data_IF_702369363892
#
_entry.id   IF_702369363892
#
_cell.length_a   1.000
_cell.length_b   1.000
_cell.length_c   1.000
_cell.angle_alpha   90.00
_cell.angle_beta   90.00
_cell.angle_gamma   90.00
#
_symmetry.space_group_name_H-M   'P 1'
#
loop_
_entity.id
_entity.type
_entity.pdbx_description
1 polymer ?
#
# COMPACT_ATOMS: atom_id res chain seq x y z
N UNK A 1 -8.12 -14.72 -2.57
CA UNK A 1 -7.89 -13.63 -2.82
C UNK A 1 -7.71 -12.20 -1.70
N UNK A 2 -6.93 -11.42 -1.42
CA UNK A 2 -7.03 -10.26 -0.56
C UNK A 2 -7.34 -9.00 -1.12
N UNK A 3 -7.17 -7.81 -0.28
CA UNK A 3 -8.12 -6.49 -0.70
C UNK A 3 -6.46 -5.50 -0.92
N UNK A 4 -5.83 -5.36 -1.83
CA UNK A 4 -4.74 -4.08 -1.39
C UNK A 4 -5.66 -2.78 -1.62
N UNK A 5 -5.20 -2.06 -0.37
CA UNK A 5 -5.52 -0.42 -0.80
C UNK A 5 -4.43 0.64 0.13
N UNK A 6 -4.74 1.66 -0.84
CA UNK A 6 -3.24 2.60 -0.39
C UNK A 6 -4.04 3.65 0.64
N UNK A 7 -3.16 4.31 1.88
CA UNK A 7 -3.32 4.71 3.04
C UNK A 7 -2.65 5.73 3.17
N UNK A 8 -3.49 7.08 3.72
CA UNK A 8 -3.18 8.43 3.98
C UNK A 8 -3.49 8.55 5.66
N UNK A 9 -2.79 9.78 6.14
CA UNK A 9 -2.91 10.56 7.24
C UNK A 9 -3.30 11.81 6.88
N UNK A 10 -4.46 11.83 7.49
CA UNK A 10 -5.14 13.73 7.69
C UNK A 10 -4.36 14.86 8.75
N UNK A 11 -4.61 15.84 8.70
CA UNK A 11 -4.36 16.60 9.66
C UNK A 11 -4.36 16.45 11.24
N UNK A 12 -5.37 15.96 11.20
CA UNK A 12 -5.66 15.06 12.86
C UNK A 12 -5.49 13.84 12.86
N UNK A 13 -4.77 13.20 12.28
CA UNK A 13 -3.62 12.01 12.54
C UNK A 13 -4.96 11.01 12.30
N UNK A 14 -5.80 10.54 11.71
CA UNK A 14 -7.12 9.92 11.01
C UNK A 14 -6.45 8.88 10.07
N UNK A 15 -6.46 7.92 9.68
CA UNK A 15 -6.30 7.14 8.98
C UNK A 15 -6.97 6.31 8.22
N UNK A 16 -7.06 7.06 6.58
CA UNK A 16 -8.23 6.49 5.35
C UNK A 16 -7.53 6.35 4.42
N UNK A 17 -8.53 5.50 3.67
CA UNK A 17 -8.33 4.35 2.18
C UNK A 17 -8.55 5.30 1.22
N UNK A 18 -7.41 5.80 0.98
CA UNK A 18 -7.20 6.55 -0.75
C UNK A 18 -6.13 7.17 -1.11
N UNK A 19 -5.94 7.22 -2.57
CA UNK A 19 -4.79 6.60 -3.52
C UNK A 19 -4.38 8.31 -3.76
N UNK A 20 -4.57 9.03 -3.69
CA UNK A 20 -4.16 10.19 -4.09
C UNK A 20 -3.63 11.16 -2.88
N UNK A 21 -2.62 12.19 -3.05
CA UNK A 21 -1.77 12.89 -2.69
C UNK A 21 -2.53 14.13 -2.03
N UNK A 22 -3.75 14.39 -2.96
CA UNK A 22 -4.31 15.65 -2.82
C UNK A 22 -5.83 15.22 -3.48
N UNK A 23 -6.79 16.51 -3.15
CA UNK A 23 -8.19 16.31 -3.87
C UNK A 23 -8.58 16.53 -5.33
N UNK A 24 -7.32 16.91 -5.87
CA UNK A 24 -7.73 17.64 -6.87
C UNK A 24 -8.35 16.76 -7.82
N UNK A 25 -7.87 15.36 -8.17
CA UNK A 25 -8.15 14.63 -9.47
C UNK A 25 -9.29 14.23 -8.83
N UNK A 26 -10.05 13.84 -7.85
CA UNK A 26 -11.38 13.34 -7.53
C UNK A 26 -12.56 14.32 -7.54
N UNK A 27 -11.78 15.67 -6.40
CA UNK A 27 -13.07 16.00 -6.05
C UNK A 27 -12.90 17.40 -6.50
N UNK A 28 -11.90 18.09 -7.67
CA UNK A 28 -11.74 19.36 -7.81
C UNK A 28 -11.12 20.24 -6.97
N UNK A 29 -10.76 20.00 -5.72
CA UNK A 29 -10.47 20.87 -4.90
C UNK A 29 -9.02 20.85 -4.77
N UNK A 30 -7.94 21.85 -4.39
CA UNK A 30 -6.17 22.01 -4.86
C UNK A 30 -5.84 21.92 -3.24
N UNK A 31 -6.45 20.95 -2.97
CA UNK A 31 -5.89 20.61 -0.60
C UNK A 31 -5.18 19.01 -0.85
N UNK A 32 -3.66 19.32 -0.17
CA UNK A 32 -3.12 17.51 0.07
C UNK A 32 -4.24 17.20 1.46
N UNK A 33 -4.64 16.00 1.21
CA UNK A 33 -4.98 15.17 2.24
C UNK A 33 -4.21 15.08 3.60
N UNK A 34 -2.83 15.73 3.34
CA UNK A 34 -2.13 15.92 5.29
C UNK A 34 -2.72 17.08 5.71
N UNK A 35 -3.07 18.21 5.24
CA UNK A 35 -3.65 19.40 5.39
C UNK A 35 -4.91 19.30 6.15
N UNK A 36 -5.69 18.76 5.56
CA UNK A 36 -7.00 18.68 6.13
C UNK A 36 -7.37 17.75 6.90
N UNK A 37 -8.56 18.00 8.05
CA UNK A 37 -9.12 17.26 9.51
C UNK A 37 -10.25 16.20 9.00
N UNK A 38 -10.03 14.63 9.47
CA UNK A 38 -11.36 14.34 8.73
C UNK A 38 -12.50 14.53 8.50
N UNK A 39 -13.41 15.22 9.33
CA UNK A 39 -14.48 15.38 9.30
C UNK A 39 -14.85 16.74 8.01
N UNK A 40 -13.83 17.62 7.93
CA UNK A 40 -14.17 18.65 6.54
C UNK A 40 -13.43 17.35 5.41
N UNK A 41 -12.83 16.42 5.35
CA UNK A 41 -12.82 15.17 4.58
C UNK A 41 -14.16 14.18 3.82
N UNK A 42 -14.17 14.07 5.16
CA UNK A 42 -15.68 13.46 5.21
C UNK A 42 -17.19 14.52 4.56
N UNK A 43 -17.10 15.79 5.26
CA UNK A 43 -18.05 16.49 4.24
C UNK A 43 -17.55 16.33 2.82
N UNK A 44 -16.52 17.13 2.20
CA UNK A 44 -16.26 17.15 1.14
C UNK A 44 -16.62 15.63 0.52
N UNK A 45 -16.52 14.29 0.70
CA UNK A 45 -16.62 13.27 0.41
C UNK A 45 -18.08 12.80 0.28
N UNK A 46 -18.75 13.14 1.01
CA UNK A 46 -19.98 13.24 1.07
C UNK A 46 -20.53 13.58 0.22
N UNK A 47 -20.81 15.09 -0.14
CA UNK A 47 -21.39 15.83 -1.09
C UNK A 47 -21.00 16.06 -2.07
N UNK A 48 -19.77 14.72 -2.91
CA UNK A 48 -19.35 14.29 -3.97
C UNK A 48 -20.17 13.22 -4.06
N UNK A 49 -20.54 12.16 -3.61
CA UNK A 49 -21.17 10.93 -3.29
C UNK A 49 -20.31 10.41 -3.18
N UNK A 50 -18.74 10.01 -2.67
CA UNK A 50 -17.35 9.38 -2.95
C UNK A 50 -17.16 9.23 -1.69
N UNK A 51 -17.26 9.00 -0.92
CA UNK A 51 -17.07 8.76 0.69
C UNK A 51 -15.58 8.48 0.56
N UNK A 52 -15.01 8.85 1.33
CA UNK A 52 -13.59 8.53 1.69
C UNK A 52 -13.54 7.42 3.22
N UNK A 53 -13.49 6.44 2.81
CA UNK A 53 -13.31 5.57 4.27
C UNK A 53 -12.73 5.77 5.13
N UNK A 54 -12.39 5.77 6.38
CA UNK A 54 -11.27 5.10 7.85
C UNK A 54 -10.87 3.87 7.51
N UNK A 55 -9.63 3.58 7.43
CA UNK A 55 -8.95 2.15 7.34
C UNK A 55 -9.66 1.35 8.18
N UNK A 56 -10.29 1.91 9.64
CA UNK A 56 -10.97 0.97 11.01
C UNK A 56 -12.11 0.82 9.95
N UNK A 57 -12.75 1.59 9.19
CA UNK A 57 -14.23 1.12 8.33
C UNK A 57 -13.62 -0.09 7.51
N UNK A 58 -12.68 0.08 6.80
CA UNK A 58 -12.17 -1.16 6.06
C UNK A 58 -11.75 -2.27 6.97
N UNK A 59 -11.36 -2.27 8.03
CA UNK A 59 -10.79 -3.21 9.00
C UNK A 59 -12.24 -3.77 9.22
N UNK A 60 -12.59 -3.55 10.05
CA UNK A 60 -14.36 -3.88 10.51
C UNK A 60 -15.18 -4.53 9.34
N UNK A 61 -15.29 -4.11 8.25
CA UNK A 61 -15.59 -4.81 6.87
C UNK A 61 -15.36 -6.02 6.52
N UNK A 62 -13.98 -6.15 6.33
CA UNK A 62 -12.71 -7.67 6.03
C UNK A 62 -12.88 -8.50 6.80
N UNK A 63 -13.44 -8.23 8.36
CA UNK A 63 -13.91 -8.98 9.45
C UNK A 63 -12.75 -10.41 9.78
N UNK A 64 -11.59 -9.74 9.45
CA UNK A 64 -10.56 -10.94 9.47
C UNK A 64 -10.59 -11.95 8.64
N UNK A 65 -11.24 -11.85 7.48
CA UNK A 65 -11.44 -13.30 6.57
C UNK A 65 -10.45 -13.01 5.14
N UNK A 66 -9.91 -11.82 5.11
CA UNK A 66 -9.28 -11.33 3.86
C UNK A 66 -8.21 -10.89 4.21
N UNK A 67 -6.93 -11.17 3.40
CA UNK A 67 -5.56 -10.25 3.80
C UNK A 67 -5.88 -10.12 3.32
N UNK A 68 -5.30 -8.31 3.96
CA UNK A 68 -5.14 -6.40 3.46
C UNK A 68 -3.98 -6.52 3.51
N UNK A 69 -3.70 -5.92 2.08
CA UNK A 69 -2.17 -5.16 2.02
C UNK A 69 -2.24 -3.89 1.73
N UNK A 70 -1.52 -3.41 2.93
CA UNK A 70 -1.97 -1.83 3.39
C UNK A 70 -0.50 -0.84 2.39
N UNK A 71 -1.12 -0.28 1.97
CA UNK A 71 0.37 0.56 1.13
C UNK A 71 0.14 2.03 1.95
N UNK A 72 1.33 2.48 2.71
CA UNK A 72 1.53 3.61 3.05
C UNK A 72 2.26 5.06 1.99
N UNK A 73 1.53 5.75 1.05
CA UNK A 73 1.71 6.59 0.31
C UNK A 73 2.75 7.30 0.33
N UNK A 74 2.42 8.47 1.54
CA UNK A 74 3.46 9.65 2.18
C UNK A 74 4.22 8.88 2.98
N UNK A 75 5.53 9.48 3.58
CA UNK A 75 6.33 9.63 4.56
C UNK A 75 5.17 9.77 5.70
N UNK A 76 5.07 8.31 6.42
CA UNK A 76 4.65 8.83 7.72
C UNK A 76 5.78 9.09 8.65
N UNK A 77 5.34 10.51 9.66
CA UNK A 77 5.74 10.34 11.28
C UNK A 77 5.85 8.83 11.90
N UNK A 78 6.78 9.11 13.01
CA UNK A 78 6.23 8.51 13.82
C UNK A 78 5.12 7.97 14.57
N UNK A 79 4.90 9.33 15.19
CA UNK A 79 3.45 9.39 15.97
C UNK A 79 2.66 8.35 14.61
N UNK A 80 2.49 8.66 13.31
CA UNK A 80 1.54 8.01 12.38
C UNK A 80 1.83 7.01 12.39
N UNK A 81 2.65 6.11 12.72
CA UNK A 81 3.27 4.85 12.13
C UNK A 81 3.12 3.65 13.59
N UNK A 82 3.26 4.71 14.67
CA UNK A 82 2.24 3.73 15.90
C UNK A 82 0.74 4.26 15.64
N UNK A 83 0.26 5.08 15.51
CA UNK A 83 -1.51 5.12 15.43
C UNK A 83 -1.90 3.76 14.32
N UNK A 84 -1.13 4.07 13.24
CA UNK A 84 -1.31 2.91 12.26
C UNK A 84 -1.04 1.68 12.76
N UNK A 85 -0.24 1.25 13.78
CA UNK A 85 0.07 -0.35 14.47
C UNK A 85 -1.20 -0.46 15.38
N UNK A 86 -1.42 0.77 15.60
CA UNK A 86 -2.40 0.63 16.63
C UNK A 86 -3.65 0.02 15.89
N UNK A 87 -4.02 0.36 15.25
CA UNK A 87 -5.64 0.51 14.49
C UNK A 87 -5.86 -1.35 13.74
N UNK A 88 -4.14 -1.55 13.32
CA UNK A 88 -4.08 -2.66 12.39
C UNK A 88 -3.80 -3.68 14.08
N UNK A 89 -3.23 -3.74 15.12
CA UNK A 89 -3.04 -4.29 15.74
C UNK A 89 -3.61 -5.89 16.40
N UNK A 90 -5.23 -5.91 15.80
CA UNK A 90 -5.84 -7.01 16.48
C UNK A 90 -6.61 -7.60 14.39
N UNK A 91 -5.59 -7.58 13.58
CA UNK A 91 -5.29 -7.91 12.60
C UNK A 91 -4.29 -9.18 12.25
N UNK A 92 -5.23 -10.27 11.88
CA UNK A 92 -4.50 -11.59 11.60
C UNK A 92 -3.52 -11.64 10.12
N UNK A 93 -4.03 -11.09 9.29
CA UNK A 93 -4.29 -11.67 8.07
C UNK A 93 -3.74 -10.07 6.97
N UNK A 94 -2.25 -9.33 7.72
CA UNK A 94 -2.28 -8.40 6.70
C UNK A 94 -0.23 -8.01 6.93
N UNK A 95 -0.32 -7.11 5.89
CA UNK A 95 1.21 -6.56 5.21
C UNK A 95 1.21 -5.30 4.97
N UNK A 96 2.19 -4.34 5.45
CA UNK A 96 2.34 -2.89 5.51
C UNK A 96 3.16 -2.78 4.52
N UNK A 97 2.95 -2.02 3.10
CA UNK A 97 4.01 -1.48 1.72
C UNK A 97 4.05 -0.13 1.52
N UNK A 98 5.17 0.07 0.92
CA UNK A 98 5.59 1.36 0.89
C UNK A 98 6.23 1.69 -0.53
N UNK A 99 6.64 2.36 -1.51
CA UNK A 99 7.39 3.01 -2.22
C UNK A 99 8.47 3.34 -1.48
N UNK A 100 8.06 4.64 -0.19
CA UNK A 100 9.14 5.15 0.85
C UNK A 100 9.46 4.08 1.35
N UNK A 101 11.12 3.78 1.10
CA UNK A 101 11.51 2.67 2.03
C UNK A 101 12.06 3.10 3.39
N UNK A 102 11.75 4.54 3.73
CA UNK A 102 11.76 4.95 5.01
C UNK A 102 10.93 4.64 6.03
N UNK A 103 9.25 4.59 5.49
CA UNK A 103 8.47 4.21 6.30
C UNK A 103 8.85 2.34 6.51
N UNK A 104 9.12 1.75 5.66
CA UNK A 104 9.61 0.45 6.09
C UNK A 104 10.66 0.15 7.06
N UNK A 105 11.78 0.52 6.93
CA UNK A 105 12.84 0.90 7.92
C UNK A 105 12.24 1.14 9.26
N UNK A 106 11.71 2.35 9.11
CA UNK A 106 10.95 2.82 10.69
C UNK A 106 9.97 1.72 11.28
N UNK A 107 9.07 1.10 10.62
CA UNK A 107 7.66 -0.22 10.86
C UNK A 107 9.34 -0.99 11.20
N UNK A 108 9.87 -1.59 10.96
CA UNK A 108 11.20 -2.62 11.09
C UNK A 108 11.74 -2.39 12.53
N UNK A 109 12.01 -1.13 12.77
CA UNK A 109 12.49 -0.81 14.56
C UNK A 109 11.51 -0.64 15.24
N UNK A 110 10.17 0.20 15.00
CA UNK A 110 9.31 -0.37 15.95
C UNK A 110 9.10 -1.66 16.32
N UNK A 111 8.68 -2.81 15.04
CA UNK A 111 8.22 -3.74 15.13
C UNK A 111 9.18 -4.73 14.58
N UNK A 112 9.94 -5.32 14.71
CA UNK A 112 10.57 -6.37 13.89
C UNK A 112 9.97 -7.49 13.33
N UNK A 113 8.87 -8.09 13.96
CA UNK A 113 7.77 -8.69 13.11
C UNK A 113 7.14 -8.71 12.31
N UNK A 114 6.71 -7.51 11.51
CA UNK A 114 5.90 -7.11 10.33
C UNK A 114 6.01 -7.71 9.35
N UNK A 115 4.99 -7.89 8.63
CA UNK A 115 5.10 -8.05 7.09
C UNK A 115 5.32 -7.33 6.29
N UNK A 116 6.78 -6.43 6.02
CA UNK A 116 6.49 -5.35 5.41
C UNK A 116 7.52 -5.79 4.40
N UNK A 117 6.47 -4.60 2.86
CA UNK A 117 6.92 -4.96 1.80
C UNK A 117 7.11 -3.83 1.02
N UNK A 118 8.47 -3.40 0.00
CA UNK A 118 8.76 -2.64 -0.56
C UNK A 118 8.19 -2.57 -1.97
N UNK A 119 7.59 -1.81 -2.34
CA UNK A 119 7.17 -1.43 -3.47
C UNK A 119 8.47 -0.67 -4.75
N UNK A 120 8.48 -1.11 -5.59
CA UNK A 120 9.61 -0.57 -6.69
C UNK A 120 9.07 -0.44 -7.62
N UNK A 121 9.70 1.02 -8.29
CA UNK A 121 8.70 1.75 -9.53
C UNK A 121 10.01 1.29 -11.08
N UNK A 122 8.95 1.30 -11.43
CA UNK A 122 9.39 1.25 -13.42
C UNK A 122 10.94 1.67 -13.29
N UNK A 123 10.70 3.03 -12.91
CA UNK A 123 12.24 3.43 -13.29
C UNK A 123 13.54 2.27 -12.87
N UNK A 124 13.28 1.18 -11.75
CA UNK A 124 14.53 0.68 -11.32
C UNK A 124 15.23 -0.53 -12.24
N UNK A 125 16.41 -0.31 -12.44
CA UNK A 125 16.69 -1.45 -12.68
C UNK A 125 16.58 -2.80 -12.15
N UNK A 126 17.05 -3.93 -12.89
CA UNK A 126 16.72 -5.17 -12.17
C UNK A 126 17.55 -5.36 -11.11
N UNK A 127 18.97 -4.95 -11.21
CA UNK A 127 20.02 -5.02 -10.38
C UNK A 127 19.60 -4.44 -9.01
N UNK A 128 19.53 -3.55 -9.29
CA UNK A 128 18.72 -2.37 -8.06
C UNK A 128 17.63 -3.37 -7.50
N UNK A 129 16.48 -4.05 -7.98
CA UNK A 129 15.77 -4.80 -7.27
C UNK A 129 16.54 -5.93 -6.41
N UNK A 130 17.72 -6.44 -7.10
CA UNK A 130 18.21 -7.48 -6.02
C UNK A 130 18.87 -7.00 -5.33
N UNK A 131 19.45 -5.75 -5.36
CA UNK A 131 20.02 -5.35 -4.30
C UNK A 131 18.81 -4.73 -3.01
N UNK A 132 17.34 -4.54 -3.25
CA UNK A 132 16.72 -4.17 -2.64
C UNK A 132 15.99 -5.26 -2.22
N UNK A 133 16.02 -6.53 -2.94
CA UNK A 133 15.46 -7.74 -1.96
C UNK A 133 16.57 -8.45 -1.12
N UNK A 134 17.93 -7.55 -1.17
CA UNK A 134 18.35 -8.92 -0.07
C UNK A 134 18.36 -7.82 1.49
N UNK A 135 17.38 -6.69 1.79
CA UNK A 135 17.24 -5.59 2.95
C UNK A 135 17.22 -6.49 3.72
N UNK A 136 17.50 -7.00 5.06
CA UNK A 136 16.51 -7.48 6.27
C UNK A 136 14.96 -6.99 6.83
N UNK A 137 14.95 -5.63 6.72
CA UNK A 137 13.82 -5.21 6.83
C UNK A 137 12.66 -5.19 5.84
N UNK A 138 13.55 -5.94 4.24
CA UNK A 138 12.03 -5.92 3.65
C UNK A 138 11.92 -7.55 3.66
N UNK A 139 10.68 -8.04 3.77
CA UNK A 139 10.13 -9.40 3.95
C UNK A 139 9.38 -9.69 2.50
N UNK A 140 8.92 -8.95 1.42
CA UNK A 140 8.65 -9.32 -0.07
C UNK A 140 8.71 -7.68 -0.53
N UNK A 141 8.59 -8.11 -2.01
CA UNK A 141 8.40 -6.82 -2.71
C UNK A 141 7.15 -6.93 -3.81
N UNK A 142 6.98 -5.73 -4.26
CA UNK A 142 5.80 -5.37 -5.13
C UNK A 142 6.44 -4.91 -6.02
N UNK A 143 6.42 -5.34 -7.22
CA UNK A 143 7.32 -5.13 -8.59
C UNK A 143 6.45 -4.64 -9.56
N UNK A 144 6.17 -3.26 -10.39
CA UNK A 144 5.60 -3.17 -11.46
C UNK A 144 5.65 -3.97 -12.17
N UNK A 145 4.69 -4.51 -13.19
CA UNK A 145 4.37 -5.11 -13.95
C UNK A 145 5.22 -5.85 -15.05
N UNK A 146 5.90 -4.35 -15.41
CA UNK A 146 7.26 -4.92 -16.60
C UNK A 146 8.33 -6.03 -16.21
N UNK A 147 8.32 -6.18 -14.90
CA UNK A 147 9.03 -7.03 -14.55
C UNK A 147 8.52 -8.85 -14.05
N UNK A 148 7.51 -8.65 -14.98
CA UNK A 148 6.71 -10.32 -15.02
C UNK A 148 7.71 -10.93 -16.10
N UNK A 149 8.27 -10.11 -16.82
CA UNK A 149 8.89 -10.92 -17.94
C UNK A 149 10.83 -11.06 -17.47
N UNK A 150 10.82 -10.67 -16.28
CA UNK A 150 12.37 -10.60 -16.07
C UNK A 150 12.93 -12.21 -16.33
N UNK A 151 13.88 -12.52 -16.75
CA UNK A 151 14.23 -14.21 -16.86
C UNK A 151 14.97 -14.14 -15.17
N UNK A 152 15.78 -13.24 -14.56
CA UNK A 152 16.39 -13.23 -13.42
C UNK A 152 15.91 -13.11 -12.03
N UNK A 153 14.47 -13.08 -12.20
CA UNK A 153 13.35 -13.27 -10.80
C UNK A 153 14.19 -14.32 -9.91
N UNK A 154 14.32 -15.50 -10.89
CA UNK A 154 14.61 -16.57 -9.89
C UNK A 154 16.11 -16.15 -8.83
N UNK A 155 16.20 -15.42 -8.84
CA UNK A 155 17.29 -14.64 -7.79
C UNK A 155 17.13 -13.65 -7.10
N UNK A 156 15.84 -13.70 -6.83
CA UNK A 156 15.02 -12.96 -5.23
C UNK A 156 14.64 -14.29 -4.78
N UNK A 157 15.49 -14.13 -3.27
CA UNK A 157 14.57 -15.56 -2.45
C UNK A 157 13.10 -14.94 -1.94
N UNK A 158 13.27 -13.84 -2.04
CA UNK A 158 11.64 -13.63 -1.37
C UNK A 158 10.47 -13.61 -1.88
N UNK A 159 9.02 -13.52 -1.55
CA UNK A 159 8.30 -13.75 -2.20
C UNK A 159 7.90 -12.28 -3.10
N UNK A 160 7.19 -12.16 -3.69
CA UNK A 160 7.52 -11.48 -5.07
C UNK A 160 5.41 -10.98 -5.55
N UNK A 161 4.98 -10.19 -5.41
CA UNK A 161 3.78 -9.44 -6.13
C UNK A 161 3.98 -8.70 -7.15
N UNK A 162 3.05 -8.42 -7.97
CA UNK A 162 3.15 -7.34 -9.23
C UNK A 162 1.96 -6.38 -9.21
N UNK A 163 2.30 -5.54 -9.84
CA UNK A 163 1.16 -4.20 -9.67
C UNK A 163 1.26 -3.40 -10.80
N UNK A 164 0.61 -2.91 -11.68
CA UNK A 164 -1.23 -3.24 -11.35
C UNK A 164 -1.49 -3.84 -12.46
N UNK A 165 -2.03 -4.72 -12.68
CA UNK A 165 -2.83 -5.70 -13.50
C UNK A 165 -3.74 -5.39 -14.08
N UNK A 166 -4.53 -4.58 -15.04
CA UNK A 166 -5.75 -4.08 -15.67
C UNK A 166 -5.83 -4.55 -16.74
N UNK A 167 -5.05 -5.98 -17.28
CA UNK A 167 -5.49 -6.52 -18.48
C UNK A 167 -5.74 -8.06 -18.21
N UNK A 168 -6.85 -8.46 -18.78
CA UNK A 168 -7.32 -9.66 -18.40
C UNK A 168 -6.31 -10.85 -19.37
N UNK A 169 -6.12 -10.20 -20.41
CA UNK A 169 -5.14 -11.03 -21.24
C UNK A 169 -3.62 -11.45 -20.53
N UNK A 170 -3.30 -10.41 -19.41
CA UNK A 170 -2.00 -10.12 -19.45
C UNK A 170 -2.19 -11.35 -17.67
N UNK A 171 -3.23 -10.93 -16.93
CA UNK A 171 -3.65 -11.86 -15.75
C UNK A 171 -3.39 -13.13 -16.11
N UNK A 172 -4.61 -13.59 -16.83
CA UNK A 172 -4.26 -15.11 -17.43
C UNK A 172 -3.49 -15.65 -17.99
N UNK A 173 -2.12 -14.81 -18.53
CA UNK A 173 -0.95 -15.30 -18.61
C UNK A 173 0.26 -15.78 -17.78
N UNK A 174 -0.18 -14.86 -16.83
CA UNK A 174 0.67 -14.86 -15.24
C UNK A 174 0.11 -15.08 -14.18
N UNK A 175 -1.04 -16.39 -14.31
CA UNK A 175 -1.93 -16.19 -12.93
C UNK A 175 -1.09 -17.46 -12.41
N UNK A 176 -0.58 -17.92 -12.13
CA UNK A 176 0.29 -18.61 -11.75
C UNK A 176 1.63 -17.58 -9.94
N UNK A 177 1.59 -16.26 -10.84
CA UNK A 177 2.11 -15.27 -9.71
C UNK A 177 1.18 -14.79 -8.77
N UNK A 178 1.92 -13.70 -8.07
CA UNK A 178 1.01 -13.06 -7.17
C UNK A 178 0.62 -11.87 -8.07
N UNK A 179 -0.41 -11.96 -8.15
CA UNK A 179 -1.07 -10.36 -9.01
C UNK A 179 -1.77 -9.45 -8.09
N UNK A 180 -1.67 -8.10 -8.43
CA UNK A 180 -2.75 -6.83 -7.86
C UNK A 180 -2.76 -6.34 -9.32
N UNK A 181 -4.28 -6.97 -8.94
CA UNK A 181 -5.33 -6.52 -10.09
C UNK A 181 -6.38 -5.39 -9.75
N UNK A 182 -7.01 -4.65 -10.71
CA UNK A 182 -8.04 -3.98 -10.66
C UNK A 182 -8.44 -3.67 -11.81
N UNK A 183 -10.52 -3.94 -11.93
CA UNK A 183 -10.92 -3.78 -13.25
C UNK A 183 -10.67 -4.69 -14.48
N UNK A 184 -10.77 -5.89 -13.87
CA UNK A 184 -9.97 -7.04 -14.91
C UNK A 184 -11.56 -7.65 -15.49
#
# INVERSE_FOLDING_TARGET
>A
YGIETDIHCTKDSKIVCFHDFNLKAKFKINKFLKNIKYQDLLKISKDKKKPIPLLNDLIKLSKNKRFLMLEIKPLFTKENLKALLKEVKNLKNYSLTSFNEKNIINLHKIKKKLNLGLLIPSTFTFNRVIEKSKKKHVKFLVLEKKFLREKKLHKIKKKIYFYAIRDKKLFNQFNNKNLIFENL
#
